data_IF_463848119576
#
_entry.id   IF_463848119576
#
_cell.length_a   1.000
_cell.length_b   1.000
_cell.length_c   1.000
_cell.angle_alpha   90.00
_cell.angle_beta   90.00
_cell.angle_gamma   90.00
#
_symmetry.space_group_name_H-M   'P 1'
#
loop_
_entity.id
_entity.type
_entity.pdbx_description
1 polymer ?
#
# COMPACT_ATOMS: atom_id res chain seq x y z
N UNK A 1 -1.65 26.43 -4.10
CA UNK A 1 -2.72 25.24 -4.53
C UNK A 1 -2.96 24.08 -3.36
N UNK A 2 -3.75 23.83 -3.18
CA UNK A 2 -4.12 22.84 -2.52
C UNK A 2 -4.75 21.72 -3.03
N UNK A 3 -3.86 20.54 -3.33
CA UNK A 3 -4.48 19.10 -3.65
C UNK A 3 -4.81 18.37 -2.71
N UNK A 4 -5.58 17.52 -2.66
CA UNK A 4 -5.97 16.29 -1.66
C UNK A 4 -6.51 15.57 -3.12
N UNK A 5 -5.83 14.59 -3.40
CA UNK A 5 -6.43 13.65 -4.78
C UNK A 5 -5.82 12.35 -3.52
N UNK A 6 -6.57 11.47 -3.01
CA UNK A 6 -6.56 10.00 -2.31
C UNK A 6 -7.13 8.82 -3.60
N UNK A 7 -6.74 7.79 -3.45
CA UNK A 7 -7.00 6.58 -4.30
C UNK A 7 -7.18 5.21 -3.23
N UNK A 8 -8.15 4.44 -2.98
CA UNK A 8 -7.68 3.10 -2.60
C UNK A 8 -7.50 2.22 -3.74
N UNK A 9 -6.84 1.73 -3.45
CA UNK A 9 -5.60 0.08 -4.46
C UNK A 9 -5.98 -0.60 -4.06
N UNK A 10 -6.32 -1.84 -4.02
CA UNK A 10 -6.47 -3.32 -3.64
C UNK A 10 -5.78 -4.01 -5.23
N UNK A 11 -5.05 -5.11 -4.57
CA UNK A 11 -5.32 -6.59 -5.48
C UNK A 11 -4.27 -7.48 -4.47
N UNK A 12 -4.72 -8.52 -5.62
CA UNK A 12 -4.67 -10.15 -4.40
C UNK A 12 -3.51 -10.78 -4.87
N UNK A 13 -3.22 -11.91 -4.50
CA UNK A 13 -1.96 -13.07 -4.72
C UNK A 13 -2.69 -13.45 -5.99
N UNK A 14 -1.92 -14.18 -6.74
CA UNK A 14 -2.73 -15.09 -7.89
C UNK A 14 -3.25 -16.07 -7.28
N UNK A 15 -4.60 -16.05 -7.74
CA UNK A 15 -5.37 -17.31 -7.17
C UNK A 15 -5.29 -17.38 -6.16
N UNK A 16 -5.66 -16.52 -5.35
CA UNK A 16 -5.83 -16.10 -3.93
C UNK A 16 -5.10 -17.35 -2.81
N UNK A 17 -3.48 -17.57 -3.40
CA UNK A 17 -2.79 -18.63 -2.56
C UNK A 17 -2.33 -17.60 -1.52
N UNK A 18 -2.25 -17.98 0.11
CA UNK A 18 -2.47 -17.07 0.78
C UNK A 18 -0.56 -17.60 1.12
N UNK A 19 0.03 -16.29 0.45
CA UNK A 19 1.53 -16.52 0.52
C UNK A 19 2.12 -15.17 1.39
N UNK A 20 1.09 -14.23 1.70
CA UNK A 20 1.73 -13.15 2.56
C UNK A 20 1.94 -13.75 4.46
N UNK A 21 3.48 -13.83 4.64
CA UNK A 21 3.33 -14.11 5.86
C UNK A 21 4.26 -13.24 6.47
N UNK A 22 3.84 -13.17 8.42
CA UNK A 22 4.83 -11.58 9.02
C UNK A 22 5.94 -11.18 8.59
N UNK A 23 6.59 -11.88 7.82
CA UNK A 23 7.77 -11.20 7.28
C UNK A 23 7.76 -10.65 5.88
N UNK A 24 7.05 -11.32 4.94
CA UNK A 24 7.03 -10.33 3.87
C UNK A 24 6.23 -9.38 3.88
N UNK A 25 4.73 -9.68 4.94
CA UNK A 25 4.39 -8.04 5.63
C UNK A 25 4.55 -6.71 5.62
N UNK A 26 5.62 -7.47 6.35
CA UNK A 26 7.04 -6.20 7.14
C UNK A 26 7.74 -5.68 6.18
N UNK A 27 8.29 -6.18 4.97
CA UNK A 27 8.60 -6.22 3.95
C UNK A 27 8.02 -5.40 3.13
N UNK A 28 6.68 -5.78 3.02
CA UNK A 28 5.88 -5.21 1.81
C UNK A 28 5.98 -4.03 2.68
N UNK A 29 4.93 -3.60 3.69
CA UNK A 29 5.39 -1.96 4.24
C UNK A 29 6.30 -1.19 3.96
N UNK A 30 7.39 -1.70 4.28
CA UNK A 30 8.75 -0.70 4.50
C UNK A 30 9.02 -0.62 2.62
N UNK A 31 8.60 -1.81 1.58
CA UNK A 31 9.11 -1.49 0.46
C UNK A 31 8.08 -0.60 -0.35
N UNK A 32 6.48 -0.70 -0.37
CA UNK A 32 5.83 -0.23 -0.81
C UNK A 32 5.22 1.33 -0.47
N UNK A 33 5.83 1.76 0.56
CA UNK A 33 6.27 3.30 1.12
C UNK A 33 7.26 3.81 0.28
N UNK A 34 8.08 2.89 0.47
CA UNK A 34 9.49 3.66 -0.05
C UNK A 34 9.46 4.11 -2.01
N UNK A 35 8.92 2.85 -2.38
CA UNK A 35 8.38 3.14 -4.22
C UNK A 35 7.23 4.55 -4.01
N UNK A 36 6.45 4.42 -3.31
CA UNK A 36 5.23 5.44 -3.20
C UNK A 36 5.90 7.04 -3.30
N UNK A 37 7.03 6.40 -2.31
CA UNK A 37 7.55 8.63 -1.93
C UNK A 37 8.14 8.47 -3.31
N UNK A 38 9.34 7.64 -3.75
CA UNK A 38 9.79 7.90 -5.02
C UNK A 38 9.02 8.28 -5.84
N UNK A 39 7.71 7.54 -6.35
CA UNK A 39 6.55 7.80 -7.30
C UNK A 39 5.60 8.98 -7.34
N UNK A 40 6.09 10.23 -6.50
CA UNK A 40 5.54 11.04 -5.66
C UNK A 40 4.29 11.34 -4.83
N UNK A 41 3.61 9.87 -4.51
CA UNK A 41 2.82 9.48 -3.58
C UNK A 41 3.20 9.23 -2.45
N UNK A 42 2.00 9.02 -1.37
CA UNK A 42 2.36 8.54 -0.03
C UNK A 42 1.60 7.72 0.58
N UNK A 43 1.89 6.48 1.03
CA UNK A 43 0.71 5.84 1.58
C UNK A 43 0.43 6.15 3.04
N UNK A 44 -1.27 6.27 3.02
CA UNK A 44 -1.45 6.32 4.20
C UNK A 44 -1.79 5.78 5.31
N UNK A 45 -2.07 4.60 5.00
CA UNK A 45 -2.87 3.23 5.37
C UNK A 45 -2.60 2.23 4.44
N UNK A 46 -1.89 0.90 4.94
CA UNK A 46 -2.17 -0.66 4.80
C UNK A 46 -2.43 -1.76 5.55
N UNK A 47 -3.70 -2.07 4.30
CA UNK A 47 -4.70 -3.20 5.02
C UNK A 47 -4.22 -4.46 4.33
N UNK A 48 -3.82 -5.60 5.10
CA UNK A 48 -3.24 -6.64 4.36
C UNK A 48 -3.64 -7.69 5.20
N UNK A 49 -4.28 -8.68 4.48
CA UNK A 49 -4.29 -10.50 5.06
C UNK A 49 -3.17 -10.77 3.74
N UNK A 50 -3.47 -12.42 4.33
CA UNK A 50 -2.68 -13.30 3.51
C UNK A 50 -2.53 -13.62 1.97
N UNK A 51 -4.01 -13.09 1.41
CA UNK A 51 -4.28 -12.85 0.15
C UNK A 51 -4.44 -11.68 -0.27
N UNK A 52 -4.25 -10.64 0.02
CA UNK A 52 -4.37 -9.42 -0.64
C UNK A 52 -4.05 -8.29 0.02
N UNK A 53 -3.54 -7.22 -0.48
CA UNK A 53 -3.82 -5.90 0.15
C UNK A 53 -4.51 -4.64 -0.65
N UNK A 54 -4.77 -4.00 0.67
CA UNK A 54 -5.25 -2.48 0.28
C UNK A 54 -4.47 -1.46 0.42
N UNK A 55 -4.29 -0.76 0.24
CA UNK A 55 -3.37 0.97 0.25
C UNK A 55 -4.32 2.13 0.38
N UNK A 56 -4.30 3.06 0.86
CA UNK A 56 -5.12 4.62 1.08
C UNK A 56 -4.16 5.13 0.76
N UNK A 57 -3.89 5.87 -0.71
CA UNK A 57 -2.66 6.51 -1.12
C UNK A 57 -3.07 7.63 -1.35
N UNK A 58 -2.51 9.28 -1.07
CA UNK A 58 -2.25 10.23 -1.42
C UNK A 58 -0.98 10.26 -2.33
N UNK A 59 -2.08 10.83 -3.89
CA UNK A 59 -1.32 11.27 -5.02
C UNK A 59 -1.39 12.46 -5.17
N UNK A 60 -0.58 13.15 -6.31
CA UNK A 60 -0.67 14.95 -6.70
C UNK A 60 -0.56 14.69 -8.06
N UNK A 61 -1.07 16.06 -8.56
CA UNK A 61 -1.45 15.85 -9.47
C UNK A 61 -0.51 15.47 -10.78
N UNK A 62 1.23 15.39 -10.23
CA UNK A 62 2.24 14.93 -11.10
C UNK A 62 2.58 13.61 -10.79
N UNK A 63 1.48 12.47 -10.35
CA UNK A 63 1.94 11.61 -10.09
C UNK A 63 1.62 10.41 -11.17
N UNK A 64 2.14 9.47 -11.46
CA UNK A 64 2.19 8.51 -12.91
C UNK A 64 1.49 7.28 -12.28
N UNK A 65 -0.32 7.45 -12.15
CA UNK A 65 -0.77 6.35 -11.29
C UNK A 65 0.02 5.07 -11.99
N UNK A 66 -0.50 4.59 -13.34
CA UNK A 66 0.28 3.29 -13.73
C UNK A 66 1.64 2.34 -13.35
N UNK A 67 2.33 4.53 -13.71
CA UNK A 67 3.90 3.56 -13.12
C UNK A 67 4.00 3.40 -11.53
N UNK A 68 3.52 3.90 -11.05
CA UNK A 68 3.40 3.73 -9.31
C UNK A 68 2.75 2.73 -9.21
N UNK A 69 1.48 2.26 -10.13
CA UNK A 69 1.09 0.54 -9.17
C UNK A 69 2.21 -0.55 -9.94
N UNK A 70 2.71 -0.04 -11.37
CA UNK A 70 3.77 -1.32 -12.33
C UNK A 70 4.93 -1.70 -10.92
N UNK A 71 5.50 -0.37 -10.51
CA UNK A 71 6.28 -0.50 -9.39
C UNK A 71 5.99 -1.16 -8.13
N UNK A 72 5.12 -0.56 -7.22
CA UNK A 72 4.42 -1.55 -6.34
C UNK A 72 4.44 -2.93 -6.24
N UNK A 73 3.63 -3.29 -7.44
CA UNK A 73 3.32 -5.06 -7.87
C UNK A 73 4.79 -5.51 -8.20
N UNK A 74 5.25 -5.29 -9.52
CA UNK A 74 6.09 -6.02 -9.98
C UNK A 74 7.74 -5.53 -9.32
N UNK A 75 8.12 -4.42 -8.60
CA UNK A 75 8.90 -4.27 -8.00
C UNK A 75 8.76 -5.53 -6.57
N UNK A 76 7.73 -5.06 -6.12
CA UNK A 76 7.38 -5.92 -4.55
C UNK A 76 7.79 -7.62 -5.33
N UNK A 77 7.03 -8.01 -5.56
CA UNK A 77 7.24 -9.40 -6.09
C UNK A 77 8.71 -10.28 -6.81
N UNK A 78 9.57 -8.97 -7.11
CA UNK A 78 10.74 -9.51 -7.74
C UNK A 78 12.04 -9.24 -6.95
N UNK A 79 11.80 -8.36 -6.28
CA UNK A 79 12.89 -7.86 -4.41
C UNK A 79 12.10 -8.74 -3.72
N UNK A 80 10.65 -9.53 -3.59
CA UNK A 80 11.11 -10.28 -2.41
C UNK A 80 11.13 -11.59 -2.98
N UNK A 81 11.22 -12.13 -4.13
CA UNK A 81 12.29 -13.27 -4.71
C UNK A 81 13.31 -13.21 -4.93
N UNK A 82 14.25 -12.07 -4.66
CA UNK A 82 15.52 -12.21 -4.43
C UNK A 82 16.06 -12.50 -3.29
N UNK A 83 16.00 -11.34 -2.45
CA UNK A 83 15.75 -11.26 -1.03
C UNK A 83 15.55 -12.69 0.06
N UNK A 84 14.37 -13.16 -0.47
CA UNK A 84 13.89 -13.86 0.89
C UNK A 84 13.82 -15.93 0.46
N UNK A 85 14.77 -16.01 -0.24
CA UNK A 85 15.29 -17.45 -0.75
C UNK A 85 14.18 -18.62 -0.71
N UNK A 86 13.02 -18.03 -1.44
CA UNK A 86 11.89 -18.20 -1.23
C UNK A 86 12.09 -20.03 -2.25
N UNK A 87 10.92 -20.72 -2.32
CA UNK A 87 10.91 -21.96 -2.92
C UNK A 87 9.92 -21.45 -4.31
N UNK A 88 10.02 -22.21 -4.93
CA UNK A 88 8.85 -21.97 -6.50
C UNK A 88 7.47 -21.82 -5.45
N UNK A 89 6.76 -22.64 -4.58
CA UNK A 89 5.63 -22.94 -4.03
C UNK A 89 5.44 -22.15 -3.20
N UNK A 90 6.49 -21.13 -1.85
CA UNK A 90 5.98 -19.76 -1.25
C UNK A 90 6.40 -18.31 -1.93
N UNK A 91 6.95 -18.53 -3.17
CA UNK A 91 7.11 -17.02 -4.05
C UNK A 91 6.05 -16.37 -4.23
N UNK A 92 6.19 -15.28 -3.48
CA UNK A 92 5.08 -13.92 -3.74
C UNK A 92 4.91 -13.88 -5.51
N UNK A 93 3.86 -14.02 -5.98
CA UNK A 93 3.07 -13.76 -7.14
C UNK A 93 1.92 -13.01 -6.94
N UNK A 94 1.61 -12.21 -7.51
CA UNK A 94 0.62 -11.21 -7.59
C UNK A 94 -0.81 -11.77 -8.93
N UNK A 95 -1.96 -11.42 -8.70
CA UNK A 95 -2.40 -11.30 -9.76
C UNK A 95 -2.58 -10.75 -10.76
N UNK A 96 -2.71 -10.61 -11.95
CA UNK A 96 -3.19 -9.70 -13.10
C UNK A 96 -3.94 -9.06 -12.33
N UNK A 97 -3.69 -7.57 -12.94
CA UNK A 97 -4.60 -6.25 -12.59
C UNK A 97 -4.68 -5.93 -11.27
N UNK A 98 -5.53 -4.55 -10.75
CA UNK A 98 -5.98 -4.12 -9.23
C UNK A 98 -7.29 -3.38 -9.52
N UNK A 99 -7.50 -2.73 -8.32
CA UNK A 99 -8.59 -2.33 -7.98
C UNK A 99 -8.13 -0.67 -7.48
N UNK A 100 -8.84 0.41 -8.67
CA UNK A 100 -8.46 1.29 -7.91
C UNK A 100 -9.72 2.50 -8.06
N UNK A 101 -9.83 3.05 -7.12
CA UNK A 101 -10.83 4.23 -6.77
C UNK A 101 -10.45 5.46 -6.36
N UNK A 102 -10.82 6.16 -6.71
CA UNK A 102 -10.65 7.62 -6.04
C UNK A 102 -11.62 7.88 -4.67
N UNK A 103 -11.02 8.64 -3.76
CA UNK A 103 -11.86 8.98 -2.21
C UNK A 103 -12.15 10.41 -1.82
N UNK A 104 -12.60 10.80 -1.73
CA UNK A 104 -13.01 11.58 -1.41
C UNK A 104 -12.38 12.25 0.03
N UNK A 105 -12.13 13.19 0.43
CA UNK A 105 -11.46 13.75 1.97
C UNK A 105 -12.28 13.48 2.74
N UNK A 106 -14.09 13.39 2.99
CA UNK A 106 -15.15 12.49 3.74
C UNK A 106 -14.65 11.64 3.85
N UNK A 107 -14.27 10.61 2.86
CA UNK A 107 -14.41 9.20 3.50
C UNK A 107 -13.08 8.68 3.79
N UNK A 108 -12.55 9.85 4.13
CA UNK A 108 -10.43 9.04 4.61
C UNK A 108 -10.60 8.39 5.82
N UNK A 109 -11.44 8.59 6.94
CA UNK A 109 -11.48 8.35 8.67
C UNK A 109 -12.24 6.84 8.41
N UNK A 110 -13.11 6.93 7.29
CA UNK A 110 -13.71 5.49 7.00
C UNK A 110 -13.14 4.38 6.49
N UNK A 111 -12.75 4.66 5.34
CA UNK A 111 -11.61 4.09 4.77
C UNK A 111 -10.06 3.17 5.15
N UNK A 112 -9.69 4.34 6.01
CA UNK A 112 -9.11 3.92 7.37
C UNK A 112 -9.46 2.71 8.05
N UNK A 113 -10.50 2.78 8.92
CA UNK A 113 -11.09 1.77 9.80
C UNK A 113 -11.07 0.42 9.08
N UNK A 114 -11.69 0.95 7.94
CA UNK A 114 -11.63 -0.30 6.46
C UNK A 114 -10.61 -1.02 6.44
N UNK A 115 -9.73 -0.53 6.20
CA UNK A 115 -8.36 -1.32 5.92
C UNK A 115 -7.77 -1.97 7.42
N UNK A 116 -7.81 -0.96 8.45
CA UNK A 116 -7.65 -1.74 9.82
C UNK A 116 -8.12 -3.07 10.40
N UNK A 117 -9.59 -2.79 9.65
CA UNK A 117 -10.29 -4.25 9.98
C UNK A 117 -10.49 -5.33 9.07
N UNK A 118 -9.43 -5.05 8.04
CA UNK A 118 -9.14 -6.23 7.11
C UNK A 118 -8.89 -7.39 7.94
N UNK A 119 -8.26 -7.76 8.88
CA UNK A 119 -7.90 -9.25 9.90
C UNK A 119 -9.38 -9.55 9.77
N UNK A 120 -9.98 -8.70 10.94
CA UNK A 120 -11.40 -9.06 11.20
C UNK A 120 -12.34 -9.58 10.60
N UNK A 121 -12.50 -9.00 8.97
CA UNK A 121 -13.20 -9.07 7.90
C UNK A 121 -13.02 -10.14 7.08
N UNK A 122 -11.42 -10.75 7.81
CA UNK A 122 -10.89 -12.15 6.79
C UNK A 122 -10.26 -12.78 7.25
N UNK A 123 -11.05 -13.64 8.96
CA UNK A 123 -10.36 -14.11 9.98
C UNK A 123 -9.48 -15.12 9.60
N UNK A 124 -9.81 -15.69 8.10
CA UNK A 124 -9.59 -17.28 7.72
C UNK A 124 -8.40 -16.43 6.82
N UNK A 125 -7.93 -15.79 6.59
CA UNK A 125 -6.39 -14.93 5.74
C UNK A 125 -6.22 -14.17 6.65
N UNK A 126 -5.60 -13.93 8.24
CA UNK A 126 -5.05 -13.72 9.25
C UNK A 126 -3.40 -13.42 8.76
N UNK A 127 -2.79 -12.84 8.60
CA UNK A 127 -1.39 -13.18 9.26
C UNK A 127 -0.87 -13.69 10.05
N UNK A 128 -0.32 -14.63 10.65
CA UNK A 128 0.10 -15.05 11.70
C UNK A 128 0.92 -13.95 12.24
N UNK A 129 0.78 -13.67 13.41
CA UNK A 129 2.28 -13.07 14.25
C UNK A 129 2.63 -11.77 13.50
N UNK A 130 1.47 -11.15 12.99
CA UNK A 130 1.87 -9.60 12.57
C UNK A 130 0.62 -9.20 12.85
N UNK A 131 1.07 -7.83 13.74
CA UNK A 131 0.46 -7.17 13.94
C UNK A 131 -0.51 -5.90 13.64
N UNK A 132 -0.32 -5.39 12.34
CA UNK A 132 -0.24 -4.80 11.30
C UNK A 132 0.41 -3.26 11.23
N UNK A 133 0.38 -2.45 10.17
CA UNK A 133 1.10 -1.54 9.98
C UNK A 133 1.16 -0.29 10.99
N UNK A 134 1.67 0.66 11.52
CA UNK A 134 2.15 1.65 11.67
C UNK A 134 1.56 2.62 10.89
N UNK A 135 0.67 2.83 10.93
CA UNK A 135 -0.61 4.63 9.81
C UNK A 135 0.40 5.47 9.77
N UNK A 136 0.75 6.34 8.51
CA UNK A 136 1.29 7.14 8.32
C UNK A 136 -0.16 8.10 8.98
N UNK A 137 -0.01 9.23 9.85
CA UNK A 137 -0.83 10.15 10.13
C UNK A 137 -0.79 11.41 9.35
N UNK A 138 -1.67 11.53 8.74
CA UNK A 138 -1.42 13.04 8.11
C UNK A 138 -2.13 14.09 8.95
N UNK A 139 -0.97 14.81 9.92
CA UNK A 139 -1.03 15.58 10.96
C UNK A 139 -1.62 16.53 10.37
N UNK A 140 -2.74 17.22 10.50
CA UNK A 140 -3.62 18.14 10.50
C UNK A 140 -2.65 19.60 11.18
N UNK A 141 -1.95 20.06 9.99
CA UNK A 141 -1.33 21.18 10.26
C UNK A 141 0.35 21.47 9.76
N UNK A 142 0.66 19.94 9.80
CA UNK A 142 2.47 20.20 9.09
C UNK A 142 2.70 20.35 7.95
N UNK A 143 2.57 21.75 7.49
CA UNK A 143 2.80 22.12 5.99
C UNK A 143 4.34 22.02 5.51
N UNK A 144 4.62 20.53 6.25
CA UNK A 144 6.16 20.21 5.64
C UNK A 144 5.86 19.75 3.95
N UNK A 145 5.04 19.33 3.56
CA UNK A 145 5.51 19.18 2.20
C UNK A 145 5.04 20.64 1.47
N UNK A 146 4.19 21.43 1.86
CA UNK A 146 3.83 23.14 1.92
C UNK A 146 4.93 23.67 1.09
N UNK A 147 6.12 23.71 2.61
CA UNK A 147 7.23 24.49 2.44
C UNK A 147 8.45 23.71 1.71
N UNK A 148 8.02 22.09 1.27
CA UNK A 148 9.03 22.02 0.18
C UNK A 148 8.74 22.33 -1.10
N UNK A 149 7.36 22.41 -1.78
CA UNK A 149 7.02 23.38 -2.75
C UNK A 149 7.27 24.98 -2.73
N UNK A 150 6.99 25.14 -1.85
CA UNK A 150 7.57 26.81 -2.27
C UNK A 150 8.93 26.93 -1.88
N UNK A 151 10.63 26.08 -2.11
CA UNK A 151 11.46 25.89 -2.12
C UNK A 151 11.70 25.54 -3.85
N UNK A 152 10.71 25.13 -4.38
CA UNK A 152 10.94 24.74 -5.55
C UNK A 152 10.38 25.52 -7.19
N UNK A 153 9.42 26.80 -6.30
CA UNK A 153 9.02 27.37 -6.98
C UNK A 153 9.47 28.89 -6.90
#
# INVERSE_FOLDING_TARGET
MIDRIYCHIVWTTRDRVPLIDAGLAQFLCSFLRGVATQERARILEIGMVRTHVHLLVRTRPTTHLARLLQRLKGGSAAIAGKERHSTEDNRLRWAKGYSIHSVSPRSLAALRSYLRAQPTRHPDAVIPGWGGDEPEYEHAGTDEWRSEIRKRL
#
